data_IF_118488747166
#
_entry.id   IF_118488747166
#
_cell.length_a   1.000
_cell.length_b   1.000
_cell.length_c   1.000
_cell.angle_alpha   90.00
_cell.angle_beta   90.00
_cell.angle_gamma   90.00
#
_symmetry.space_group_name_H-M   'P 1'
#
loop_
_entity.id
_entity.type
_entity.pdbx_description
1 polymer ?
#
# COMPACT_ATOMS: atom_id res chain seq x y z
N UNK A 1 23.64 9.80 0.65
CA UNK A 1 23.44 9.18 0.62
C UNK A 1 23.62 8.36 0.23
N UNK A 2 23.37 8.27 0.14
CA UNK A 2 23.29 7.47 0.19
C UNK A 2 23.68 6.23 0.06
N UNK A 3 23.01 6.00 -0.03
CA UNK A 3 22.75 5.47 -0.20
C UNK A 3 23.57 4.34 -1.21
N UNK A 4 23.14 4.60 -0.63
CA UNK A 4 23.84 3.47 -0.92
C UNK A 4 23.03 2.12 -0.59
N UNK A 5 23.00 0.92 -0.69
CA UNK A 5 22.09 0.07 -0.46
C UNK A 5 20.50 0.58 -0.44
N UNK A 6 20.51 1.40 -0.95
CA UNK A 6 19.14 1.92 -1.47
C UNK A 6 18.95 1.46 -2.92
N UNK A 7 18.44 0.31 -2.63
CA UNK A 7 18.04 -0.95 -3.92
C UNK A 7 16.59 -0.89 -3.71
N UNK A 8 15.84 0.22 -3.00
CA UNK A 8 14.38 -0.17 -3.05
C UNK A 8 14.17 0.62 -4.48
N UNK A 9 12.87 -0.20 -5.18
CA UNK A 9 12.09 0.47 -6.20
C UNK A 9 10.78 1.00 -5.88
N UNK A 10 10.08 1.82 -6.71
CA UNK A 10 8.66 2.45 -6.04
C UNK A 10 7.71 1.30 -6.86
N UNK A 11 6.90 1.13 -5.73
CA UNK A 11 5.22 0.12 -6.52
C UNK A 11 4.52 1.49 -6.46
N UNK A 12 3.37 1.26 -7.05
CA UNK A 12 2.38 2.10 -7.12
C UNK A 12 1.22 0.77 -6.45
N UNK A 13 0.40 1.49 -5.73
CA UNK A 13 -0.82 -0.07 -5.44
C UNK A 13 -1.95 0.87 -5.00
N UNK A 14 -3.23 0.05 -5.26
CA UNK A 14 -4.50 0.86 -5.50
C UNK A 14 -5.18 -0.26 -5.06
N UNK A 15 -5.77 0.25 -3.53
CA UNK A 15 -6.46 -0.61 -2.81
C UNK A 15 -7.34 0.11 -2.35
N UNK A 16 -8.85 -1.25 -2.97
CA UNK A 16 -10.29 -0.80 -2.62
C UNK A 16 -10.04 -0.84 -1.18
N UNK A 17 -11.04 -0.57 -0.73
CA UNK A 17 -11.13 -0.52 1.08
C UNK A 17 -12.60 -0.11 1.80
N UNK A 18 -13.23 -0.58 2.44
CA UNK A 18 -14.52 0.06 3.00
C UNK A 18 -13.86 1.16 3.43
N UNK A 19 -15.12 2.31 3.35
CA UNK A 19 -14.84 3.70 3.84
C UNK A 19 -14.92 3.53 5.25
N UNK A 20 -14.23 3.58 5.71
CA UNK A 20 -14.04 3.52 7.76
C UNK A 20 -12.73 4.44 7.78
N UNK A 21 -13.16 5.40 9.23
CA UNK A 21 -12.11 6.13 9.54
C UNK A 21 -11.03 4.67 10.21
N UNK A 22 -9.76 5.50 10.02
CA UNK A 22 -8.29 4.31 10.50
C UNK A 22 -8.11 3.06 9.89
N UNK A 23 -9.42 2.72 8.12
CA UNK A 23 -8.55 2.00 7.35
C UNK A 23 -7.18 2.20 6.83
N UNK A 24 -6.96 3.47 6.58
CA UNK A 24 -5.57 3.92 5.74
C UNK A 24 -4.49 3.58 7.14
N UNK A 25 -5.38 4.28 8.60
CA UNK A 25 -4.04 4.43 9.21
C UNK A 25 -3.68 2.78 9.69
N UNK A 26 -4.29 2.24 9.15
CA UNK A 26 -4.56 0.14 9.97
C UNK A 26 -3.17 0.05 8.86
N UNK A 27 -3.58 0.17 7.50
CA UNK A 27 -2.45 -0.14 6.27
C UNK A 27 -1.17 0.45 6.48
N UNK A 28 -1.31 1.56 6.94
CA UNK A 28 0.32 2.61 6.79
C UNK A 28 0.83 1.60 8.12
N UNK A 29 0.53 1.38 9.17
CA UNK A 29 1.14 0.48 10.39
C UNK A 29 1.28 -0.54 10.20
N UNK A 30 0.78 -1.37 9.50
CA UNK A 30 0.89 -2.44 8.86
C UNK A 30 2.49 -2.57 8.53
N UNK A 31 2.64 -1.68 7.21
CA UNK A 31 3.72 -1.52 6.12
C UNK A 31 4.42 -1.33 6.77
N UNK A 32 4.38 -0.29 7.66
CA UNK A 32 5.84 0.37 9.03
C UNK A 32 6.28 -0.84 9.64
N UNK A 33 5.34 -1.52 10.66
CA UNK A 33 5.84 -2.75 11.24
C UNK A 33 6.92 -3.81 10.32
N UNK A 34 6.96 -4.00 8.76
CA UNK A 34 7.48 -4.30 7.86
C UNK A 34 8.91 -3.58 7.19
N UNK A 35 9.26 -2.53 7.96
CA UNK A 35 9.84 -1.91 7.58
C UNK A 35 9.68 -1.39 6.33
N UNK A 36 8.84 -1.17 5.68
CA UNK A 36 8.51 -0.71 4.08
C UNK A 36 7.81 0.72 3.97
N UNK A 37 8.91 1.68 3.30
CA UNK A 37 8.91 2.77 3.59
C UNK A 37 7.63 3.47 2.10
N UNK A 38 6.79 4.49 3.01
CA UNK A 38 5.51 4.86 2.25
C UNK A 38 5.81 6.02 2.10
N UNK A 39 6.14 6.71 0.28
CA UNK A 39 6.36 8.00 0.27
C UNK A 39 5.38 8.78 -0.31
N UNK A 40 4.11 8.01 -0.68
CA UNK A 40 2.93 8.89 -1.06
C UNK A 40 1.73 8.08 -0.83
N UNK A 41 0.56 8.75 -0.40
CA UNK A 41 -0.61 7.92 0.50
C UNK A 41 -1.47 9.01 0.38
N UNK A 42 -3.05 8.47 -0.90
CA UNK A 42 -3.90 9.72 -0.98
C UNK A 42 -4.99 8.41 -1.23
N UNK A 43 -6.25 9.14 -0.93
CA UNK A 43 -7.34 8.25 -0.43
C UNK A 43 -8.37 9.02 -1.37
N UNK A 44 -9.19 8.51 -2.01
CA UNK A 44 -9.96 9.08 -2.62
C UNK A 44 -11.40 8.78 -2.41
N UNK A 45 -12.84 8.94 -2.01
CA UNK A 45 -13.66 8.23 -1.59
C UNK A 45 -15.09 9.24 -2.91
N UNK A 46 -15.73 8.09 -2.97
CA UNK A 46 -17.20 9.22 -3.23
C UNK A 46 -18.49 8.07 -2.49
N UNK A 47 -19.46 8.83 -2.60
CA UNK A 47 -20.91 8.97 -1.95
C UNK A 47 -21.05 7.16 -2.53
N UNK A 48 -21.18 5.75 -1.07
CA UNK A 48 -21.91 5.02 -1.97
C UNK A 48 -20.82 3.89 -2.51
N UNK A 49 -19.84 4.11 -2.32
CA UNK A 49 -18.82 3.26 -3.03
C UNK A 49 -17.55 3.06 -2.22
N UNK A 50 -16.88 2.11 -2.30
CA UNK A 50 -15.65 1.96 -1.37
C UNK A 50 -14.59 2.97 -1.69
N UNK A 51 -13.79 2.94 -0.47
CA UNK A 51 -12.68 4.12 -0.58
C UNK A 51 -11.69 3.82 -1.41
N UNK A 52 -10.52 4.38 -2.52
CA UNK A 52 -9.52 4.32 -3.18
C UNK A 52 -8.39 4.51 -2.65
N UNK A 53 -7.63 3.75 -2.35
CA UNK A 53 -6.50 4.42 -1.61
C UNK A 53 -5.11 3.94 -2.77
N UNK A 54 -4.51 4.98 -2.72
CA UNK A 54 -3.00 4.71 -3.70
C UNK A 54 -2.40 5.06 -2.92
N UNK A 55 -1.44 4.24 -2.54
CA UNK A 55 0.20 4.06 -2.21
C UNK A 55 0.92 4.14 -2.94
N UNK A 56 2.67 4.60 -2.31
CA UNK A 56 4.18 4.31 -3.75
C UNK A 56 4.44 4.36 -2.53
N UNK A 57 4.77 2.67 -2.42
CA UNK A 57 6.03 1.89 -1.20
C UNK A 57 7.35 1.69 -2.11
N UNK A 58 8.47 1.47 -1.08
CA UNK A 58 9.12 1.96 -2.02
C UNK A 58 9.75 -0.05 -1.39
N UNK A 59 10.26 -0.69 -2.30
CA UNK A 59 10.45 -2.22 -1.97
C UNK A 59 11.64 -2.61 -2.03
N UNK A 60 12.03 -3.75 -1.83
CA UNK A 60 13.50 -4.22 -1.72
C UNK A 60 13.36 -5.58 -2.85
N UNK A 61 12.28 -6.34 -3.47
CA UNK A 61 12.27 -7.28 -4.07
C UNK A 61 10.89 -7.62 -4.11
N UNK A 62 10.53 -8.65 -5.34
CA UNK A 62 9.47 -8.85 -5.82
C UNK A 62 8.92 -9.82 -4.38
N UNK A 63 9.56 -10.53 -3.85
CA UNK A 63 9.06 -11.47 -3.00
C UNK A 63 8.73 -10.04 -1.81
N UNK A 64 9.17 -9.14 -1.28
CA UNK A 64 8.75 -8.72 -0.26
C UNK A 64 7.20 -7.38 -1.34
N UNK A 65 7.51 -7.56 -2.39
CA UNK A 65 6.30 -6.92 -2.72
C UNK A 65 4.54 -7.99 -2.94
N UNK A 66 5.51 -9.25 -2.61
CA UNK A 66 4.00 -10.09 -2.78
C UNK A 66 3.65 -10.41 -0.93
N UNK A 67 4.08 -10.64 -0.40
CA UNK A 67 4.32 -10.25 1.05
C UNK A 67 3.35 -9.03 1.41
N UNK A 68 3.91 -8.01 0.75
CA UNK A 68 3.00 -6.98 1.34
C UNK A 68 1.71 -7.22 1.14
N UNK A 69 1.31 -7.36 -0.34
CA UNK A 69 -0.06 -7.36 -0.92
C UNK A 69 -0.77 -8.31 -0.29
N UNK A 70 -0.38 -9.43 0.39
CA UNK A 70 -1.00 -10.65 1.06
C UNK A 70 -1.37 -10.05 2.53
N UNK A 71 -0.78 -9.48 2.71
CA UNK A 71 -0.50 -8.66 4.01
C UNK A 71 -1.45 -7.86 4.10
N UNK A 72 -2.02 -6.98 3.04
CA UNK A 72 -3.03 -5.56 2.94
C UNK A 72 -3.98 -7.02 2.36
N UNK A 73 -4.21 -7.59 1.67
CA UNK A 73 -5.27 -7.97 1.48
C UNK A 73 -5.97 -9.17 2.42
N UNK A 74 -5.41 -9.47 3.22
CA UNK A 74 -5.90 -10.42 4.55
C UNK A 74 -6.70 -9.65 5.68
N UNK A 75 -6.69 -8.04 5.42
CA UNK A 75 -7.49 -7.44 5.95
C UNK A 75 -8.46 -7.33 5.78
N UNK A 76 -9.57 -7.31 7.16
CA UNK A 76 -11.42 -7.47 6.53
C UNK A 76 -11.23 -6.42 6.56
N UNK A 77 -11.16 -4.90 6.34
CA UNK A 77 -11.45 -3.75 5.49
C UNK A 77 -10.88 -3.85 3.92
N UNK A 78 -10.64 -4.53 3.28
CA UNK A 78 -10.04 -4.69 2.29
C UNK A 78 -10.61 -5.28 1.33
N UNK A 79 -10.59 -4.96 0.32
CA UNK A 79 -11.64 -5.17 -0.87
C UNK A 79 -10.96 -6.19 -1.83
N UNK A 80 -10.12 -5.29 -2.64
CA UNK A 80 -9.02 -5.68 -3.38
C UNK A 80 -7.71 -4.81 -3.03
N UNK A 81 -6.96 -5.76 -3.62
CA UNK A 81 -5.39 -4.75 -4.45
C UNK A 81 -5.18 -4.80 -5.27
N UNK A 82 -4.62 -3.87 -6.24
CA UNK A 82 -3.82 -4.20 -7.60
C UNK A 82 -2.29 -3.33 -7.77
N UNK A 83 -1.08 -3.88 -8.20
CA UNK A 83 -0.40 -2.92 -8.54
C UNK A 83 -1.26 -2.16 -9.97
N UNK A 84 -0.02 -0.65 -9.64
CA UNK A 84 -0.86 0.41 -11.00
C UNK A 84 0.46 0.73 -10.99
N UNK A 85 0.08 1.13 -12.49
CA UNK A 85 1.04 1.74 -13.38
C UNK A 85 2.40 0.65 -13.91
N UNK A 86 2.45 0.43 -13.86
CA UNK A 86 3.40 0.20 -14.53
C UNK A 86 4.22 -0.35 -15.20
N UNK A 87 4.38 -0.57 -15.49
CA UNK A 87 5.23 -0.48 -16.26
C UNK A 87 5.73 -0.78 -16.55
#
# INVERSE_FOLDING_TARGET
DNKTGDNKFPIQLRIEAIDRVGVLKDILMRLSDKGINVSDANVKTAYGKPAIINLCVGLESYNQLHKTIDQIKSMADVLDIARVGQS
#
